data_IF_900130583461
#
_entry.id   IF_900130583461
#
_cell.length_a   1.000
_cell.length_b   1.000
_cell.length_c   1.000
_cell.angle_alpha   90.00
_cell.angle_beta   90.00
_cell.angle_gamma   90.00
#
_symmetry.space_group_name_H-M   'P 1'
#
loop_
_entity.id
_entity.type
_entity.pdbx_description
1 polymer ?
#
# COMPACT_ATOMS: atom_id res chain seq x y z
N UNK A 1 -2.52 -12.82 19.73
CA UNK A 1 -3.71 -12.39 19.41
C UNK A 1 -4.43 -11.33 19.94
N UNK A 2 -4.88 -10.42 19.92
CA UNK A 2 -5.85 -9.26 20.24
C UNK A 2 -6.59 -9.63 20.88
N UNK A 3 -6.22 -9.02 22.27
CA UNK A 3 -7.18 -9.02 23.94
C UNK A 3 -8.68 -8.79 23.17
N UNK A 4 -9.54 -9.28 22.94
CA UNK A 4 -11.29 -8.86 22.53
C UNK A 4 -11.45 -8.70 24.24
N UNK A 5 -11.49 -7.49 24.32
CA UNK A 5 -12.05 -7.19 26.15
C UNK A 5 -13.69 -6.86 25.22
N UNK A 6 -14.60 -7.93 26.19
CA UNK A 6 -16.40 -8.10 26.15
C UNK A 6 -16.66 -7.09 27.42
N UNK A 7 -16.51 -5.72 27.26
CA UNK A 7 -16.75 -4.82 28.03
C UNK A 7 -18.09 -4.37 27.35
N UNK A 8 -19.08 -4.02 28.65
CA UNK A 8 -20.05 -3.60 27.91
C UNK A 8 -20.61 -2.20 26.55
N UNK A 9 -19.57 -1.48 27.05
CA UNK A 9 -19.14 -0.27 26.00
C UNK A 9 -18.21 -0.81 25.07
N UNK A 10 -17.50 -2.03 24.82
CA UNK A 10 -17.29 -2.71 23.61
C UNK A 10 -18.12 -3.20 22.66
N UNK A 11 -19.11 -3.78 23.31
CA UNK A 11 -20.36 -4.42 23.01
C UNK A 11 -21.17 -3.57 22.18
N UNK A 12 -21.36 -2.33 22.82
CA UNK A 12 -22.77 -1.25 22.46
C UNK A 12 -21.53 -0.67 21.21
N UNK A 13 -20.37 -0.30 21.03
CA UNK A 13 -20.00 0.44 20.20
C UNK A 13 -19.56 -0.27 18.85
N UNK A 14 -19.35 -1.94 18.92
CA UNK A 14 -19.08 -2.94 17.68
C UNK A 14 -20.79 -2.60 17.07
N UNK A 15 -21.69 -2.63 18.35
CA UNK A 15 -22.80 -2.71 17.49
C UNK A 15 -23.23 -1.72 16.74
N UNK A 16 -23.14 -0.63 17.44
CA UNK A 16 -23.31 0.82 16.62
C UNK A 16 -22.53 0.67 15.76
N UNK A 17 -21.55 0.48 15.04
CA UNK A 17 -20.76 0.14 13.98
C UNK A 17 -21.41 -1.01 12.85
N UNK A 18 -21.81 -2.33 13.31
CA UNK A 18 -22.07 -2.69 12.90
C UNK A 18 -23.78 -2.36 12.05
N UNK A 19 -24.61 -1.19 12.63
CA UNK A 19 -25.69 -0.61 12.39
C UNK A 19 -25.41 0.23 11.37
N UNK A 20 -24.48 1.43 12.02
CA UNK A 20 -23.74 2.12 10.66
C UNK A 20 -23.58 1.63 9.13
N UNK A 21 -23.20 0.50 9.09
CA UNK A 21 -22.36 -0.29 7.92
C UNK A 21 -23.70 -0.96 7.31
N UNK A 22 -24.82 -1.38 7.70
CA UNK A 22 -25.74 -2.03 7.52
C UNK A 22 -26.75 -0.73 6.70
N UNK A 23 -26.99 0.27 7.66
CA UNK A 23 -27.80 1.39 6.66
C UNK A 23 -26.42 2.03 5.36
N UNK A 24 -26.22 1.84 5.53
CA UNK A 24 -24.66 2.45 4.43
C UNK A 24 -24.75 1.64 3.10
N UNK A 25 -24.78 0.27 3.33
CA UNK A 25 -25.27 -0.76 2.47
C UNK A 25 -26.28 -0.56 1.56
N UNK A 26 -27.64 -0.01 2.68
CA UNK A 26 -28.93 0.31 2.26
C UNK A 26 -28.83 1.31 1.26
N UNK A 27 -27.95 2.05 1.17
CA UNK A 27 -27.94 3.31 0.56
C UNK A 27 -28.15 4.61 1.37
N UNK A 28 -27.97 4.55 2.76
CA UNK A 28 -28.28 5.77 3.03
C UNK A 28 -26.98 6.35 3.42
N UNK A 29 -27.61 8.06 3.22
CA UNK A 29 -26.21 9.27 3.12
C UNK A 29 -25.25 9.11 5.04
N UNK A 30 -24.27 9.23 4.94
CA UNK A 30 -23.87 9.98 6.16
C UNK A 30 -24.94 10.90 7.31
N UNK A 31 -25.74 11.32 6.43
CA UNK A 31 -26.43 12.40 7.71
C UNK A 31 -27.80 11.61 7.80
N UNK A 32 -28.37 11.23 6.88
CA UNK A 32 -29.01 10.07 7.60
C UNK A 32 -29.19 9.15 8.46
N UNK A 33 -27.79 8.47 8.27
CA UNK A 33 -26.98 7.14 9.28
C UNK A 33 -27.43 8.10 10.25
N UNK A 34 -26.87 9.38 10.62
CA UNK A 34 -27.14 10.19 11.83
C UNK A 34 -28.03 10.67 12.28
N UNK A 35 -29.40 10.69 12.02
CA UNK A 35 -30.47 11.26 12.02
C UNK A 35 -31.38 9.58 12.35
N UNK A 36 -31.10 8.69 12.09
CA UNK A 36 -31.34 7.26 12.35
C UNK A 36 -31.09 6.78 13.84
N UNK A 37 -29.56 6.90 13.48
CA UNK A 37 -29.29 6.59 15.54
C UNK A 37 -28.79 7.24 15.89
N UNK A 38 -29.40 8.84 15.60
CA UNK A 38 -28.71 9.48 17.12
C UNK A 38 -27.35 10.01 17.00
N UNK A 39 -26.64 9.87 16.36
CA UNK A 39 -25.07 10.06 16.02
C UNK A 39 -24.58 11.09 15.06
N UNK A 40 -23.53 11.73 15.37
CA UNK A 40 -22.78 13.15 14.21
C UNK A 40 -22.66 12.27 12.98
N UNK A 41 -22.35 12.52 11.91
CA UNK A 41 -22.03 12.37 10.68
C UNK A 41 -20.38 12.29 10.93
N UNK A 42 -19.88 12.94 11.45
CA UNK A 42 -18.77 12.37 12.02
C UNK A 42 -18.53 11.44 12.48
N UNK A 43 -19.25 10.89 13.66
CA UNK A 43 -18.70 9.62 14.05
C UNK A 43 -19.14 8.42 12.75
N UNK A 44 -20.80 8.60 12.36
CA UNK A 44 -20.94 7.49 11.45
C UNK A 44 -19.72 7.05 10.41
N UNK A 45 -18.56 8.41 9.48
CA UNK A 45 -17.74 8.42 8.62
C UNK A 45 -16.70 7.56 9.85
N UNK A 46 -16.35 7.84 10.87
CA UNK A 46 -15.65 7.03 11.28
C UNK A 46 -15.35 5.41 11.76
N UNK A 47 -16.91 5.47 11.84
CA UNK A 47 -17.12 4.21 12.01
C UNK A 47 -16.74 3.21 10.70
N UNK A 48 -17.15 3.90 9.73
CA UNK A 48 -16.94 3.28 8.59
C UNK A 48 -15.62 2.84 8.17
N UNK A 49 -14.64 4.16 8.52
CA UNK A 49 -13.49 4.22 7.96
C UNK A 49 -12.79 3.47 8.85
N UNK A 50 -13.12 3.45 10.36
CA UNK A 50 -12.36 1.71 10.97
C UNK A 50 -12.40 0.38 10.78
N UNK A 51 -14.24 -0.08 10.27
CA UNK A 51 -14.56 -0.86 9.87
C UNK A 51 -13.72 -1.46 8.39
N UNK A 52 -13.33 -0.63 7.69
CA UNK A 52 -12.71 -0.62 6.47
C UNK A 52 -11.37 -1.02 6.40
N UNK A 53 -10.54 -0.34 7.46
CA UNK A 53 -9.23 -0.55 7.83
C UNK A 53 -8.73 -2.33 8.54
N UNK A 54 -9.84 -2.56 9.49
CA UNK A 54 -10.13 -3.94 10.22
C UNK A 54 -10.47 -4.67 8.95
N UNK A 55 -10.79 -4.37 7.89
CA UNK A 55 -11.50 -5.48 6.78
C UNK A 55 -10.12 -5.47 5.91
N UNK A 56 -9.51 -4.81 5.97
CA UNK A 56 -8.12 -4.44 5.04
C UNK A 56 -6.98 -5.08 5.83
N UNK A 57 -6.62 -4.90 7.35
CA UNK A 57 -6.40 -5.43 7.78
C UNK A 57 -6.23 -7.06 7.84
N UNK A 58 -7.47 -7.07 8.04
CA UNK A 58 -7.66 -9.16 8.17
C UNK A 58 -7.50 -9.49 6.76
N UNK A 59 -7.65 -8.73 5.76
CA UNK A 59 -7.53 -9.24 4.23
C UNK A 59 -6.15 -9.62 4.06
N UNK A 60 -4.91 -8.81 4.28
CA UNK A 60 -3.59 -8.72 4.42
C UNK A 60 -3.48 -10.12 5.47
N UNK A 61 -3.92 -10.02 6.52
CA UNK A 61 -3.50 -11.43 7.27
C UNK A 61 -3.16 -12.66 6.93
N UNK A 62 -5.05 -12.23 5.89
CA UNK A 62 -5.58 -13.78 5.35
C UNK A 62 -4.23 -14.49 4.32
N UNK A 63 -4.01 -13.06 3.35
CA UNK A 63 -3.19 -13.11 2.28
C UNK A 63 -1.75 -13.10 3.07
N UNK A 64 -1.12 -12.88 3.57
CA UNK A 64 -0.09 -13.36 4.06
C UNK A 64 -0.11 -15.44 4.51
N UNK A 65 -0.79 -15.47 5.48
CA UNK A 65 -1.12 -16.86 5.63
C UNK A 65 -1.42 -17.48 4.21
N UNK A 66 -1.81 -16.87 3.41
CA UNK A 66 -1.66 -18.17 2.08
C UNK A 66 -0.34 -17.70 1.32
N UNK A 67 0.33 -16.80 1.68
CA UNK A 67 2.04 -16.85 0.82
C UNK A 67 2.36 -17.95 1.79
N UNK A 68 2.20 -17.74 3.36
CA UNK A 68 3.35 -18.05 3.97
C UNK A 68 2.63 -19.93 3.63
N UNK A 69 1.94 -20.63 3.53
CA UNK A 69 1.36 -21.53 2.93
C UNK A 69 1.86 -22.31 1.54
N UNK A 70 1.73 -21.28 0.98
CA UNK A 70 2.55 -21.50 -0.29
C UNK A 70 3.74 -21.60 -0.34
N UNK A 71 4.53 -20.74 0.04
CA UNK A 71 5.86 -20.67 0.43
C UNK A 71 6.72 -22.13 0.68
N UNK A 72 5.94 -22.50 1.91
CA UNK A 72 6.15 -23.49 2.67
C UNK A 72 5.77 -25.11 1.35
N UNK A 73 4.97 -25.45 1.07
CA UNK A 73 4.77 -25.93 -0.37
C UNK A 73 6.11 -25.44 -1.51
N UNK A 74 6.16 -24.17 -1.87
CA UNK A 74 7.72 -24.49 -2.54
C UNK A 74 8.81 -24.91 -2.07
N UNK A 75 9.09 -24.81 -0.96
CA UNK A 75 10.34 -25.10 -0.40
C UNK A 75 9.88 -27.10 -0.10
N UNK A 76 9.05 -27.44 -0.15
CA UNK A 76 8.88 -28.48 -0.12
C UNK A 76 9.21 -29.27 -1.14
N UNK A 77 8.67 -28.90 -2.56
CA UNK A 77 8.87 -29.16 -3.75
C UNK A 77 10.05 -28.75 -4.51
N UNK A 78 11.12 -27.70 -4.28
CA UNK A 78 12.29 -27.49 -4.24
C UNK A 78 13.65 -28.87 -3.69
N UNK A 79 13.26 -28.98 -2.35
CA UNK A 79 13.78 -30.06 -1.52
C UNK A 79 14.15 -31.56 -2.59
N UNK A 80 12.57 -31.42 -3.16
CA UNK A 80 12.05 -33.07 -3.95
C UNK A 80 13.12 -33.61 -4.92
N UNK A 81 13.70 -32.14 -5.52
CA UNK A 81 14.16 -32.05 -6.95
C UNK A 81 15.48 -31.74 -6.43
N UNK A 82 15.95 -31.18 -5.06
CA UNK A 82 17.82 -30.70 -5.17
C UNK A 82 18.32 -31.52 -5.48
N UNK A 83 18.37 -32.66 -5.51
CA UNK A 83 19.54 -33.49 -4.83
C UNK A 83 19.63 -34.06 -7.01
N UNK A 84 18.84 -33.94 -7.65
CA UNK A 84 19.11 -34.16 -8.84
C UNK A 84 19.59 -32.70 -9.80
N UNK A 85 18.89 -31.64 -9.26
CA UNK A 85 19.90 -30.42 -9.70
C UNK A 85 21.36 -30.43 -9.42
N UNK A 86 21.87 -30.38 -8.35
CA UNK A 86 22.67 -30.70 -7.49
C UNK A 86 23.80 -31.52 -8.68
N UNK A 87 23.71 -32.75 -8.53
CA UNK A 87 24.22 -33.49 -9.63
C UNK A 87 24.32 -33.00 -10.97
N UNK A 88 23.72 -32.15 -11.52
CA UNK A 88 23.91 -31.56 -12.83
C UNK A 88 22.66 -31.68 -14.10
N UNK A 89 21.48 -32.29 -13.43
CA UNK A 89 20.39 -32.73 -14.27
C UNK A 89 19.95 -31.47 -14.58
N UNK A 90 20.02 -31.04 -15.86
CA UNK A 90 19.76 -29.65 -16.68
C UNK A 90 18.03 -29.21 -16.20
N UNK A 91 17.36 -30.40 -16.28
CA UNK A 91 15.69 -30.35 -16.61
C UNK A 91 15.86 -29.95 -14.61
N UNK A 92 16.32 -30.51 -14.00
CA UNK A 92 16.39 -30.68 -12.73
C UNK A 92 16.62 -28.95 -12.17
N UNK A 93 17.67 -28.30 -12.70
CA UNK A 93 17.74 -27.01 -12.41
C UNK A 93 16.80 -26.15 -12.83
N UNK A 94 16.36 -26.20 -14.11
CA UNK A 94 15.41 -25.39 -14.85
C UNK A 94 13.63 -25.68 -14.02
N UNK A 95 14.06 -26.70 -13.46
CA UNK A 95 12.79 -26.81 -12.33
C UNK A 95 13.05 -26.03 -11.04
N UNK A 96 13.91 -26.05 -10.70
CA UNK A 96 14.52 -25.20 -9.45
C UNK A 96 14.91 -23.96 -9.35
N UNK A 97 15.00 -23.42 -10.51
CA UNK A 97 15.24 -21.96 -11.00
C UNK A 97 13.75 -21.40 -10.83
N UNK A 98 12.55 -21.98 -12.22
CA UNK A 98 11.25 -21.59 -12.01
C UNK A 98 10.82 -21.72 -10.26
N UNK A 99 10.85 -22.61 -9.03
CA UNK A 99 10.08 -22.23 -8.05
C UNK A 99 10.88 -21.26 -7.51
N UNK A 100 12.16 -21.26 -7.54
CA UNK A 100 13.03 -20.03 -7.01
C UNK A 100 12.53 -18.08 -7.21
N UNK A 101 11.94 -18.31 -9.27
CA UNK A 101 11.29 -17.10 -9.54
C UNK A 101 10.25 -17.14 -9.02
N UNK A 102 9.45 -18.13 -8.28
CA UNK A 102 7.70 -17.85 -8.02
C UNK A 102 7.97 -17.32 -6.74
N UNK A 103 9.08 -17.99 -5.95
CA UNK A 103 9.29 -17.40 -4.59
C UNK A 103 9.42 -15.73 -4.40
N UNK A 104 10.36 -15.85 -5.15
CA UNK A 104 10.75 -14.13 -5.35
C UNK A 104 9.63 -13.49 -5.71
N UNK A 105 8.61 -13.89 -6.93
CA UNK A 105 7.50 -12.88 -7.41
C UNK A 105 6.62 -13.16 -5.90
N UNK A 106 6.63 -13.86 -5.20
CA UNK A 106 5.56 -13.67 -4.02
C UNK A 106 6.06 -12.83 -2.09
N UNK A 107 7.23 -13.06 -2.57
CA UNK A 107 7.84 -12.46 -1.39
C UNK A 107 8.42 -10.85 -1.75
N UNK A 108 8.42 -10.29 -3.12
CA UNK A 108 8.37 -9.16 -3.67
C UNK A 108 10.05 -8.89 -4.00
N UNK A 109 11.06 -10.21 -3.86
CA UNK A 109 12.67 -10.04 -3.97
C UNK A 109 12.69 -9.43 -5.45
N UNK A 110 12.01 -9.69 -5.52
CA UNK A 110 12.61 -9.30 -7.49
C UNK A 110 11.96 -7.57 -7.88
N UNK A 111 10.82 -7.39 -6.97
CA UNK A 111 10.30 -6.04 -7.28
C UNK A 111 11.21 -5.14 -7.91
N UNK A 112 10.96 -4.18 -9.17
CA UNK A 112 11.72 -3.18 -9.20
C UNK A 112 11.75 -1.99 -7.72
N UNK A 113 12.95 -1.62 -7.47
CA UNK A 113 13.41 -0.60 -6.20
C UNK A 113 12.71 0.51 -6.81
N UNK A 114 12.50 1.14 -7.52
CA UNK A 114 11.38 2.74 -8.35
C UNK A 114 11.04 2.41 -9.19
N UNK A 115 10.08 2.40 -9.35
CA UNK A 115 8.76 2.58 -10.47
C UNK A 115 8.48 4.42 -10.49
N UNK A 116 9.25 4.92 -11.54
CA UNK A 116 8.71 6.41 -12.06
C UNK A 116 7.91 6.42 -12.73
N UNK A 117 6.47 6.93 -12.36
CA UNK A 117 5.49 7.18 -13.53
C UNK A 117 6.26 8.17 -14.69
N UNK A 118 6.94 7.09 -15.65
CA UNK A 118 6.70 7.62 -17.48
C UNK A 118 5.70 8.35 -17.56
N UNK A 119 5.55 9.24 -18.58
CA UNK A 119 4.96 9.31 -19.63
C UNK A 119 5.16 8.47 -20.88
N UNK A 120 4.07 8.26 -21.91
CA UNK A 120 4.29 7.50 -22.81
C UNK A 120 5.59 7.93 -23.54
N UNK A 121 5.85 8.45 -23.50
CA UNK A 121 7.27 9.28 -24.15
C UNK A 121 8.30 8.77 -23.35
N UNK A 122 8.87 8.22 -22.14
CA UNK A 122 9.78 8.11 -21.39
C UNK A 122 10.34 9.29 -20.46
N UNK A 123 9.71 10.18 -20.32
CA UNK A 123 9.61 11.62 -19.74
C UNK A 123 9.51 10.96 -18.24
N UNK A 124 9.97 11.79 -17.29
CA UNK A 124 9.50 11.70 -15.85
C UNK A 124 9.20 12.96 -15.80
N UNK A 125 7.84 14.05 -15.49
CA UNK A 125 8.24 14.92 -14.85
C UNK A 125 8.73 15.05 -13.40
N UNK A 126 9.71 16.24 -13.91
CA UNK A 126 10.45 16.73 -12.46
C UNK A 126 9.59 17.24 -11.63
N UNK A 127 9.38 16.36 -10.24
CA UNK A 127 8.56 17.13 -9.33
C UNK A 127 9.55 18.18 -8.36
N UNK A 128 10.07 18.82 -9.50
CA UNK A 128 10.76 20.16 -9.36
C UNK A 128 10.32 21.09 -9.74
N UNK A 129 9.65 22.30 -9.85
CA UNK A 129 10.13 23.55 -10.60
C UNK A 129 11.43 24.23 -10.45
N UNK A 130 11.63 23.55 -11.71
CA UNK A 130 13.12 23.98 -12.11
C UNK A 130 12.97 25.51 -12.11
N UNK A 131 13.33 26.42 -11.43
CA UNK A 131 13.09 28.11 -12.59
C UNK A 131 14.21 28.04 -13.19
N UNK A 132 14.28 27.42 -14.25
CA UNK A 132 15.57 28.09 -15.29
C UNK A 132 15.54 29.66 -15.10
N UNK A 133 16.03 30.22 -14.88
CA UNK A 133 16.66 31.66 -15.06
C UNK A 133 16.94 32.27 -16.34
N UNK A 134 16.08 33.55 -16.83
CA UNK A 134 16.25 33.70 -18.14
C UNK A 134 18.11 33.70 -18.65
N UNK A 135 18.28 33.36 -19.52
CA UNK A 135 19.59 33.32 -20.09
C UNK A 135 20.52 35.06 -19.41
N UNK A 136 20.82 35.15 -18.44
CA UNK A 136 21.72 36.54 -18.18
C UNK A 136 22.55 36.86 -19.56
N UNK A 137 23.07 37.97 -19.71
CA UNK A 137 23.99 38.58 -20.68
C UNK A 137 25.48 38.63 -19.95
N UNK A 138 24.87 38.58 -18.71
CA UNK A 138 25.89 39.68 -17.65
C UNK A 138 25.72 38.86 -16.54
N UNK A 139 27.44 38.84 -15.68
CA UNK A 139 27.04 38.28 -14.09
C UNK A 139 26.51 38.92 -13.38
N UNK A 140 26.19 40.45 -13.20
CA UNK A 140 25.71 41.32 -12.78
C UNK A 140 23.97 40.97 -12.67
N UNK A 141 23.27 41.06 -14.10
CA UNK A 141 22.47 40.84 -13.89
C UNK A 141 21.60 39.27 -12.89
N UNK A 142 22.75 38.33 -13.22
CA UNK A 142 22.44 37.14 -12.36
C UNK A 142 22.74 37.44 -10.66
N UNK A 143 24.08 37.90 -10.17
CA UNK A 143 23.59 38.79 -9.40
C UNK A 143 22.64 39.19 -8.37
N UNK A 144 21.89 40.06 -9.31
CA UNK A 144 20.52 41.11 -8.29
C UNK A 144 19.55 39.63 -7.96
N UNK A 145 19.73 38.90 -9.35
CA UNK A 145 18.04 38.04 -9.43
C UNK A 145 18.50 37.46 -7.88
N UNK A 146 19.70 36.68 -7.72
CA UNK A 146 19.49 36.20 -6.86
C UNK A 146 19.61 36.76 -5.57
N UNK A 147 19.62 37.95 -5.08
CA UNK A 147 19.56 38.92 -4.00
C UNK A 147 17.93 38.72 -3.90
N UNK A 148 17.16 39.25 -5.02
CA UNK A 148 15.62 39.18 -5.19
C UNK A 148 15.16 38.01 -4.65
N UNK A 149 15.75 36.87 -5.25
CA UNK A 149 15.13 35.95 -4.61
C UNK A 149 15.36 35.05 -3.06
N UNK A 150 16.59 36.05 -2.51
CA UNK A 150 16.69 36.15 -1.37
C UNK A 150 15.66 36.90 -0.35
N UNK A 151 15.75 38.12 -0.76
CA UNK A 151 15.05 38.80 -0.13
C UNK A 151 13.15 38.47 0.24
N UNK A 152 12.64 38.08 -1.24
CA UNK A 152 11.51 37.42 -1.41
C UNK A 152 11.15 36.28 -0.64
N UNK A 153 11.66 35.88 0.57
CA UNK A 153 11.22 34.25 1.78
C UNK A 153 11.55 35.52 2.80
N UNK A 154 10.29 35.87 3.23
CA UNK A 154 10.04 35.80 4.95
C UNK A 154 8.35 35.61 4.74
#
# INVERSE_FOLDING_TARGET
>A
MAKISTSAKQIATAETRAAVLKLRLAGKTLAEIGQILGISTTTAHRHIKKTLAEYRNQQQETISELVTLELARLERLQVAIFIEAAEGNLKAIDRVLKIMERRAKLTGLDAPAKSCHTDTEGNHQPTGVAIIPPIFETQEQWLEAVRQQQSGKV
#
